data_IF_675985098783
#
_entry.id   IF_675985098783
#
_cell.length_a   1.000
_cell.length_b   1.000
_cell.length_c   1.000
_cell.angle_alpha   90.00
_cell.angle_beta   90.00
_cell.angle_gamma   90.00
#
_symmetry.space_group_name_H-M   'P 1'
#
loop_
_entity.id
_entity.type
_entity.pdbx_description
1 polymer ?
#
# COMPACT_ATOMS: atom_id res chain seq x y z
N UNK A 1 11.71 -2.68 -10.22
CA UNK A 1 11.68 -4.02 -9.56
C UNK A 1 10.61 -4.35 -9.83
N UNK A 2 9.09 -4.00 -9.13
CA UNK A 2 7.99 -4.61 -8.91
C UNK A 2 6.85 -4.04 -10.23
N UNK A 3 7.33 -2.98 -10.91
CA UNK A 3 6.62 -2.25 -12.14
C UNK A 3 6.70 -3.28 -13.61
N UNK A 4 8.08 -3.99 -13.64
CA UNK A 4 8.64 -4.20 -14.19
C UNK A 4 8.39 -5.62 -14.63
N UNK A 5 7.74 -6.45 -13.24
CA UNK A 5 7.56 -7.42 -13.07
C UNK A 5 5.79 -7.69 -13.38
N UNK A 6 5.29 -6.33 -13.39
CA UNK A 6 3.85 -6.45 -13.44
C UNK A 6 3.95 -5.98 -14.76
N UNK A 7 4.19 -5.34 -15.40
CA UNK A 7 4.42 -5.16 -16.99
C UNK A 7 5.72 -4.71 -17.34
N UNK A 8 5.84 -5.25 -18.65
CA UNK A 8 5.25 -6.21 -19.54
C UNK A 8 5.70 -7.40 -19.08
N UNK A 9 5.68 -7.89 -18.08
CA UNK A 9 6.70 -9.60 -17.23
C UNK A 9 5.37 -10.43 -17.11
N UNK A 10 4.38 -10.35 -16.68
CA UNK A 10 3.41 -11.40 -15.76
C UNK A 10 2.63 -11.34 -17.14
N UNK A 11 1.90 -10.67 -18.04
CA UNK A 11 1.14 -10.58 -18.77
C UNK A 11 1.49 -11.25 -20.18
N UNK A 12 3.11 -11.42 -20.60
CA UNK A 12 3.94 -11.65 -21.41
C UNK A 12 4.40 -13.21 -21.29
N UNK A 13 4.19 -14.12 -22.32
CA UNK A 13 4.45 -15.58 -22.06
C UNK A 13 5.78 -15.83 -22.68
N UNK A 14 6.63 -14.39 -22.66
CA UNK A 14 8.02 -14.65 -23.22
C UNK A 14 9.26 -14.62 -22.69
N UNK A 15 8.57 -13.76 -21.85
CA UNK A 15 9.47 -12.98 -20.33
C UNK A 15 9.96 -14.16 -19.23
N UNK A 16 9.23 -15.34 -19.22
CA UNK A 16 9.40 -16.64 -17.96
C UNK A 16 8.54 -17.56 -18.53
N UNK A 17 9.20 -18.01 -20.02
CA UNK A 17 8.68 -19.47 -20.68
C UNK A 17 8.72 -20.82 -20.18
N UNK A 18 9.66 -20.41 -19.11
CA UNK A 18 9.43 -21.95 -18.01
C UNK A 18 8.15 -21.89 -17.33
N UNK A 19 7.95 -20.41 -16.78
CA UNK A 19 6.65 -20.69 -16.24
C UNK A 19 5.59 -21.29 -16.81
N UNK A 20 5.31 -21.34 -18.15
CA UNK A 20 4.26 -22.06 -19.05
C UNK A 20 4.86 -23.77 -18.93
N UNK A 21 5.90 -24.03 -18.90
CA UNK A 21 6.25 -25.46 -18.50
C UNK A 21 5.69 -26.16 -17.21
N UNK A 22 5.69 -25.03 -15.89
CA UNK A 22 5.23 -24.97 -14.43
C UNK A 22 3.70 -25.22 -14.54
N UNK A 23 3.00 -24.47 -15.39
CA UNK A 23 1.61 -24.63 -15.62
C UNK A 23 0.93 -23.32 -15.31
N UNK A 24 2.12 -22.21 -14.71
CA UNK A 24 1.35 -20.45 -14.65
C UNK A 24 1.20 -19.67 -15.75
N UNK A 25 0.05 -19.94 -16.74
CA UNK A 25 -0.46 -18.83 -17.57
C UNK A 25 0.29 -17.33 -17.47
N UNK A 26 0.48 -16.37 -17.95
CA UNK A 26 0.41 -15.06 -18.06
C UNK A 26 -0.76 -14.41 -17.25
N UNK A 27 -0.82 -13.57 -16.53
CA UNK A 27 -1.48 -12.68 -15.76
C UNK A 27 -0.97 -11.74 -16.17
N UNK A 28 -1.99 -10.30 -16.31
CA UNK A 28 -2.17 -9.06 -16.48
C UNK A 28 -3.04 -8.43 -15.51
N UNK A 29 -2.66 -7.71 -14.36
CA UNK A 29 -3.29 -7.19 -13.24
C UNK A 29 -4.27 -5.66 -14.14
N UNK A 30 -5.02 -5.52 -13.77
CA UNK A 30 -5.79 -3.86 -14.42
C UNK A 30 -5.35 -3.32 -13.57
N UNK A 31 -5.58 -2.73 -12.28
CA UNK A 31 -4.24 -1.84 -11.86
C UNK A 31 -3.17 -2.10 -10.94
N UNK A 32 -2.32 -1.12 -10.31
CA UNK A 32 -0.83 -1.38 -9.69
C UNK A 32 -1.66 0.21 -8.91
N UNK A 33 -1.20 -0.49 -7.44
CA UNK A 33 -1.37 0.44 -6.23
C UNK A 33 -0.05 1.00 -6.03
N UNK A 34 0.69 2.40 -6.18
CA UNK A 34 2.00 2.57 -5.38
C UNK A 34 1.15 3.15 -4.46
N UNK A 35 1.37 2.91 -2.87
CA UNK A 35 2.09 2.95 -1.38
C UNK A 35 3.36 4.25 -1.77
N UNK A 36 3.11 5.44 -0.58
CA UNK A 36 4.56 6.11 -0.74
C UNK A 36 4.41 7.29 -1.37
N UNK A 37 3.64 7.67 -2.29
CA UNK A 37 4.42 8.19 -3.51
C UNK A 37 4.24 9.71 -3.13
N UNK A 38 5.09 10.85 -3.89
CA UNK A 38 4.92 11.93 -4.00
C UNK A 38 3.84 13.18 -4.87
N UNK A 39 3.16 11.85 -5.48
CA UNK A 39 2.44 12.94 -6.91
C UNK A 39 0.92 11.49 -6.73
N UNK A 40 0.55 11.38 -5.66
CA UNK A 40 -0.93 10.54 -5.03
C UNK A 40 -2.07 11.11 -6.43
N UNK A 41 -3.28 10.32 -7.18
CA UNK A 41 -3.84 10.59 -8.09
C UNK A 41 -5.45 9.74 -7.20
N UNK A 42 -5.07 9.19 -6.21
CA UNK A 42 -5.89 8.55 -5.47
C UNK A 42 -5.50 8.95 -3.56
N UNK A 43 -7.15 8.81 -2.84
CA UNK A 43 -6.46 9.29 -1.80
C UNK A 43 -7.71 8.17 -0.83
N UNK A 44 -7.99 7.76 -0.57
CA UNK A 44 -8.86 6.86 0.73
C UNK A 44 -8.89 7.14 1.78
N UNK A 45 -10.17 7.57 2.54
CA UNK A 45 -10.63 7.84 3.65
C UNK A 45 -10.20 6.45 4.40
N UNK A 46 -9.46 6.59 5.39
CA UNK A 46 -8.83 5.29 6.32
C UNK A 46 -9.02 5.16 7.98
N UNK A 47 -10.21 6.27 8.42
CA UNK A 47 -10.41 6.43 9.74
C UNK A 47 -11.51 5.47 10.32
N UNK A 48 -12.10 4.85 10.10
CA UNK A 48 -12.51 3.53 10.76
C UNK A 48 -11.63 2.39 10.66
N UNK A 49 -11.10 2.09 9.94
CA UNK A 49 -9.74 0.90 9.61
C UNK A 49 -8.21 1.76 10.60
N UNK A 50 -8.07 2.41 11.33
CA UNK A 50 -6.92 3.15 11.60
C UNK A 50 -6.73 2.53 13.04
N UNK A 51 -7.49 2.21 13.39
CA UNK A 51 -7.36 1.33 14.66
C UNK A 51 -6.84 -0.18 14.44
N UNK A 52 -7.00 -0.34 13.58
CA UNK A 52 -6.45 -1.96 12.76
C UNK A 52 -4.85 -1.74 12.53
N UNK A 53 -4.78 -0.94 12.00
CA UNK A 53 -3.61 -0.41 11.34
C UNK A 53 -2.32 -0.16 12.46
N UNK A 54 -2.88 0.55 13.45
CA UNK A 54 -1.83 0.35 14.22
C UNK A 54 -1.77 -0.75 15.36
N UNK A 55 -2.48 -1.17 15.46
CA UNK A 55 -2.37 -2.73 16.21
C UNK A 55 -1.38 -3.70 15.13
N UNK A 56 -1.57 -3.58 13.95
CA UNK A 56 -0.85 -4.46 12.85
C UNK A 56 0.71 -4.00 12.70
N UNK A 57 0.81 -2.97 12.70
CA UNK A 57 2.09 -2.25 13.07
C UNK A 57 2.81 -2.77 14.05
N UNK A 58 2.20 -2.37 15.61
CA UNK A 58 2.75 -3.00 17.17
C UNK A 58 2.83 -4.14 17.10
N UNK A 59 2.54 -5.25 15.87
CA UNK A 59 3.20 -6.46 16.04
C UNK A 59 4.80 -6.88 15.43
N UNK A 60 5.20 -5.72 14.79
CA UNK A 60 6.74 -5.84 14.31
C UNK A 60 7.91 -5.06 15.34
N UNK A 61 7.50 -5.62 15.98
CA UNK A 61 8.36 -5.46 18.04
C UNK A 61 9.52 -5.41 17.92
N UNK A 62 10.41 -5.52 16.91
CA UNK A 62 11.72 -5.58 16.80
C UNK A 62 12.01 -4.25 16.29
N UNK A 63 11.12 -3.81 15.37
CA UNK A 63 10.87 -2.29 14.92
C UNK A 63 10.66 -1.36 15.31
N UNK A 64 9.77 -1.44 16.19
CA UNK A 64 9.01 -0.08 17.27
C UNK A 64 9.74 -0.61 18.27
N UNK A 65 10.88 0.95 18.92
CA UNK A 65 11.39 1.15 19.79
C UNK A 65 10.07 1.50 21.02
N UNK A 66 10.34 2.76 20.95
CA UNK A 66 9.41 3.35 22.09
C UNK A 66 7.32 3.07 21.67
N UNK A 67 6.99 2.24 22.39
CA UNK A 67 5.68 2.35 21.87
C UNK A 67 4.86 3.24 22.23
N UNK A 68 4.57 3.83 22.85
CA UNK A 68 4.26 5.11 23.36
C UNK A 68 4.68 6.49 21.79
N UNK A 69 5.57 6.31 22.32
CA UNK A 69 5.96 7.66 20.93
C UNK A 69 5.41 7.35 19.48
N UNK A 70 5.42 5.88 19.41
CA UNK A 70 5.47 5.37 17.96
C UNK A 70 3.75 5.64 17.88
N UNK A 71 2.51 5.55 18.85
CA UNK A 71 1.52 5.77 19.07
C UNK A 71 1.17 7.52 18.49
N UNK A 72 1.92 7.83 19.53
CA UNK A 72 1.90 9.77 19.01
C UNK A 72 2.28 9.84 17.99
N UNK A 73 3.21 9.68 17.09
CA UNK A 73 3.51 9.73 16.15
C UNK A 73 2.67 9.14 14.76
N UNK A 74 2.19 8.29 15.42
CA UNK A 74 0.92 7.22 14.40
C UNK A 74 -0.50 8.57 14.11
N UNK A 75 -1.03 8.90 15.67
CA UNK A 75 -1.72 9.78 15.80
C UNK A 75 -1.50 11.36 15.41
N UNK A 76 -0.30 11.47 14.94
CA UNK A 76 -0.21 12.86 14.32
C UNK A 76 -0.32 13.39 12.67
N UNK A 77 -0.61 11.76 12.34
CA UNK A 77 -0.74 11.57 10.57
C UNK A 77 -2.22 11.86 10.31
N UNK A 78 -2.79 12.30 11.40
CA UNK A 78 -4.35 12.56 10.99
C UNK A 78 -4.29 14.14 10.16
N UNK A 79 -5.23 14.57 9.19
CA UNK A 79 -5.62 15.35 8.24
C UNK A 79 -5.32 16.64 9.20
N UNK A 80 -5.28 17.67 8.34
CA UNK A 80 -5.29 19.05 8.87
C UNK A 80 -6.57 19.57 9.40
N UNK A 81 -7.68 18.89 8.47
CA UNK A 81 -9.30 19.29 9.31
C UNK A 81 -9.49 18.23 10.50
N UNK A 82 -9.10 17.77 10.86
CA UNK A 82 -9.36 16.86 12.09
C UNK A 82 -9.23 17.46 13.21
N UNK A 83 -9.77 16.86 14.32
CA UNK A 83 -9.60 17.00 16.06
C UNK A 83 -9.59 15.91 16.27
N UNK A 84 -9.32 16.29 17.78
CA UNK A 84 -9.10 15.22 18.84
C UNK A 84 -9.99 14.17 19.04
N UNK A 85 -11.55 14.64 19.06
CA UNK A 85 -12.85 13.70 18.89
C UNK A 85 -12.87 13.45 17.70
N UNK A 86 -13.12 13.99 16.77
CA UNK A 86 -13.28 13.26 15.11
C UNK A 86 -12.14 13.52 14.55
N UNK A 87 -10.59 11.92 14.89
CA UNK A 87 -9.87 12.23 13.74
C UNK A 87 -10.26 11.84 12.74
N UNK A 88 -9.58 12.20 11.46
CA UNK A 88 -9.36 11.59 10.37
C UNK A 88 -8.31 11.33 9.73
N UNK A 89 -8.30 10.71 8.88
CA UNK A 89 -6.82 9.52 8.29
C UNK A 89 -6.99 9.01 6.84
N UNK A 90 -5.70 9.55 6.16
CA UNK A 90 -5.87 9.49 4.48
C UNK A 90 -5.01 8.64 4.61
N UNK A 91 -5.19 7.45 3.33
CA UNK A 91 -3.75 7.10 3.20
C UNK A 91 -3.97 7.53 1.19
N UNK A 92 -2.55 7.66 0.78
CA UNK A 92 -2.43 7.91 -0.31
C UNK A 92 -1.76 7.55 -1.63
N UNK A 93 -2.27 6.68 -2.76
CA UNK A 93 -1.47 6.35 -4.18
C UNK A 93 -1.35 7.00 -5.00
N UNK A 94 -0.57 6.44 -5.50
CA UNK A 94 -0.78 6.57 -7.37
C UNK A 94 -1.17 4.92 -7.96
N UNK A 95 -2.20 5.25 -8.49
CA UNK A 95 -2.78 4.24 -9.46
C UNK A 95 -2.23 4.25 -10.38
N UNK A 96 -1.76 3.03 -11.34
CA UNK A 96 -1.54 3.27 -12.30
C UNK A 96 -2.83 1.77 -13.32
N UNK A 97 -3.38 2.56 -14.22
CA UNK A 97 -4.65 1.68 -14.88
C UNK A 97 -3.96 0.70 -15.89
N UNK A 98 -4.04 -0.34 -16.39
CA UNK A 98 -4.19 -1.08 -17.64
C UNK A 98 -5.22 -1.29 -18.30
N UNK A 99 -5.16 -0.49 -19.73
CA UNK A 99 -6.45 -1.06 -20.72
C UNK A 99 -6.29 -1.80 -21.10
#
# INVERSE_FOLDING_TARGET
VVLDAVFPAAGSPVFFPELLTEGYQPHMPKEVWCSLTSQPNTVLDVTETWPIKLEALLHHKTQIGDVEKFKERMKSRRTEDSTDENPRYEEKFRVVKYS
#
